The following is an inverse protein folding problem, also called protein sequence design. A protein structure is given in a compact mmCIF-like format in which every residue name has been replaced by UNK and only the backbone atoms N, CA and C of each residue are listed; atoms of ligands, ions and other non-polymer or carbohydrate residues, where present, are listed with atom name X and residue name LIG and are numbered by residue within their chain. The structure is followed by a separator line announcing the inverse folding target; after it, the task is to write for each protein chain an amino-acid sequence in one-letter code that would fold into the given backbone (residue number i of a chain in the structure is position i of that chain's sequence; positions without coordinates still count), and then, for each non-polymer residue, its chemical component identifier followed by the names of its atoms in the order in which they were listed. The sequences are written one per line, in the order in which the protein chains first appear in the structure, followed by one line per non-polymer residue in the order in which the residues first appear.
data_IF_799493975645
#
_entry.id   IF_799493975645
#
_cell.length_a   1.000
_cell.length_b   1.000
_cell.length_c   1.000
_cell.angle_alpha   90.00
_cell.angle_beta   90.00
_cell.angle_gamma   90.00
#
_symmetry.space_group_name_H-M   'P 1'
#
loop_
_entity.id
_entity.type
_entity.pdbx_description
1 polymer ?
#
# COMPACT_ATOMS: atom_id res chain seq x y z
N UNK A 1 11.10 -15.43 -0.14
CA UNK A 1 9.44 -15.30 -1.17
C UNK A 1 9.27 -13.50 -0.96
N UNK A 2 8.95 -13.04 -2.55
CA UNK A 2 8.44 -11.98 -2.21
C UNK A 2 6.86 -11.54 -1.58
N UNK A 3 6.82 -10.72 -0.56
CA UNK A 3 5.38 -10.07 -0.37
C UNK A 3 4.83 -9.45 -0.94
N UNK A 4 3.07 -9.84 -1.62
CA UNK A 4 2.23 -9.34 -2.57
C UNK A 4 1.28 -8.61 -2.11
N UNK A 5 0.81 -7.94 -2.39
CA UNK A 5 -0.73 -7.69 -2.18
C UNK A 5 -1.64 -8.20 -3.12
N UNK A 6 -2.49 -9.41 -2.74
CA UNK A 6 -3.29 -10.00 -3.93
C UNK A 6 -4.41 -8.87 -4.53
N UNK A 7 -4.30 -9.61 -5.72
CA UNK A 7 -4.92 -9.40 -7.44
C UNK A 7 -6.70 -8.71 -6.90
N UNK A 8 -7.41 -8.17 -6.63
CA UNK A 8 -9.00 -7.80 -6.56
C UNK A 8 -9.45 -7.67 -7.62
N UNK A 9 -8.90 -6.68 -8.99
CA UNK A 9 -9.73 -6.65 -9.95
C UNK A 9 -8.67 -7.49 -11.03
N UNK A 10 -9.70 -8.29 -11.38
CA UNK A 10 -9.00 -9.12 -12.96
C UNK A 10 -8.87 -8.36 -13.62
N UNK A 11 -7.94 -8.82 -14.78
CA UNK A 11 -7.52 -8.87 -16.03
C UNK A 11 -8.78 -8.22 -16.88
N UNK A 12 -9.82 -9.06 -16.34
CA UNK A 12 -11.23 -8.57 -18.08
C UNK A 12 -11.77 -7.72 -16.99
N UNK A 13 -11.69 -6.93 -16.15
CA UNK A 13 -11.90 -5.63 -15.40
C UNK A 13 -11.69 -4.62 -16.00
N UNK A 14 -9.63 -5.16 -15.67
CA UNK A 14 -8.83 -3.58 -16.31
C UNK A 14 -9.31 -3.96 -17.60
N UNK A 15 -9.63 -4.90 -18.13
CA UNK A 15 -9.51 -4.32 -19.79
C UNK A 15 -10.59 -3.42 -20.33
N UNK A 16 -11.31 -3.29 -19.16
CA UNK A 16 -12.88 -2.63 -19.80
C UNK A 16 -12.83 -1.61 -19.26
N UNK A 17 -12.46 -1.33 -18.06
CA UNK A 17 -11.81 0.21 -17.79
C UNK A 17 -10.75 0.86 -18.58
N UNK A 18 -10.13 0.19 -19.20
CA UNK A 18 -8.91 0.77 -20.29
C UNK A 18 -9.50 0.96 -21.63
N UNK A 19 -10.22 -0.02 -22.10
CA UNK A 19 -10.23 -0.63 -23.30
C UNK A 19 -9.70 -0.99 -24.38
N UNK A 20 -8.42 -2.31 -23.74
CA UNK A 20 -7.53 -3.01 -24.91
C UNK A 20 -6.88 -3.43 -23.16
N UNK A 21 -5.57 -4.20 -24.13
CA UNK A 21 -5.16 -5.45 -23.47
C UNK A 21 -4.02 -4.49 -22.44
N UNK A 22 -3.89 -5.35 -21.32
CA UNK A 22 -3.24 -4.91 -20.33
C UNK A 22 -2.31 -5.37 -19.69
N UNK A 23 -1.16 -4.73 -18.83
CA UNK A 23 0.04 -5.71 -18.36
C UNK A 23 0.06 -5.39 -16.53
N UNK A 24 0.49 -6.68 -15.95
CA UNK A 24 0.41 -6.88 -14.83
C UNK A 24 1.51 -5.83 -13.97
N UNK A 25 1.67 -5.28 -13.71
CA UNK A 25 2.83 -4.11 -12.99
C UNK A 25 2.88 -4.28 -11.47
N UNK A 26 4.21 -4.84 -10.90
CA UNK A 26 4.05 -4.68 -8.96
C UNK A 26 5.13 -3.05 -8.89
N UNK A 27 4.24 -2.39 -7.99
CA UNK A 27 5.08 -1.37 -7.53
C UNK A 27 5.20 -1.76 -5.88
N UNK A 28 6.84 -1.22 -6.16
CA UNK A 28 7.02 -1.79 -4.69
C UNK A 28 6.76 -0.80 -3.51
N UNK A 29 6.00 -0.84 -2.32
CA UNK A 29 5.72 -0.07 -0.95
C UNK A 29 6.50 -0.64 0.20
N UNK A 30 6.59 0.00 0.78
CA UNK A 30 7.12 -0.43 2.27
C UNK A 30 5.94 -0.50 3.41
N UNK A 31 5.35 -1.66 3.63
CA UNK A 31 4.00 -1.82 4.51
C UNK A 31 4.75 -1.89 6.34
N UNK A 32 3.90 -0.36 6.91
CA UNK A 32 4.11 -1.23 7.98
C UNK A 32 2.85 -0.77 9.27
N UNK A 33 2.67 -1.56 9.95
CA UNK A 33 1.81 -1.70 10.70
C UNK A 33 1.69 -1.51 12.15
N UNK A 34 1.42 -1.12 13.11
CA UNK A 34 1.02 -0.48 14.23
C UNK A 34 0.23 -1.48 15.26
N UNK A 35 0.32 -1.56 16.75
CA UNK A 35 -0.63 -2.21 17.61
C UNK A 35 -0.80 -0.71 18.58
N UNK A 36 -2.17 -0.60 18.72
CA UNK A 36 -2.25 0.70 19.43
C UNK A 36 -2.43 0.03 21.07
N UNK A 37 -1.39 0.77 21.90
CA UNK A 37 -1.13 0.66 23.25
C UNK A 37 -1.98 1.32 24.00
N UNK A 38 -3.43 1.35 24.61
CA UNK A 38 -4.01 2.33 25.68
C UNK A 38 -4.45 1.49 26.89
N UNK A 39 -4.17 1.91 28.04
CA UNK A 39 -4.50 1.67 29.21
C UNK A 39 -5.87 2.21 30.12
N UNK A 40 -5.80 3.23 29.78
CA UNK A 40 -6.56 4.73 29.94
C UNK A 40 -7.11 5.67 29.11
N UNK A 41 -8.30 5.67 29.90
CA UNK A 41 -8.84 7.06 28.81
C UNK A 41 -9.80 6.46 27.56
N UNK A 42 -9.91 6.97 26.40
CA UNK A 42 -10.95 7.06 25.66
C UNK A 42 -10.45 5.85 24.26
N UNK A 43 -9.60 6.31 24.64
CA UNK A 43 -8.33 5.30 23.58
C UNK A 43 -8.26 3.82 23.81
N UNK A 44 -8.87 3.42 25.09
CA UNK A 44 -8.46 1.88 25.67
C UNK A 44 -9.97 1.22 24.82
N UNK A 45 -10.43 1.70 24.35
CA UNK A 45 -11.79 0.82 23.23
C UNK A 45 -11.23 0.36 22.41
N UNK A 46 -9.87 0.78 21.93
CA UNK A 46 -9.50 0.01 21.23
C UNK A 46 -8.18 -0.33 21.07
N UNK A 47 -7.58 -0.32 22.57
CA UNK A 47 -6.23 -1.37 22.77
C UNK A 47 -6.39 -2.58 22.07
N UNK A 48 -5.07 -3.02 21.62
CA UNK A 48 -4.62 -4.16 20.94
C UNK A 48 -5.11 -3.71 19.25
N UNK A 49 -5.61 -3.24 19.00
CA UNK A 49 -5.93 -3.02 17.70
C UNK A 49 -4.78 -2.80 16.61
N UNK A 50 -5.08 -3.33 15.82
CA UNK A 50 -3.58 -3.13 14.69
C UNK A 50 -3.85 -2.29 13.35
N UNK A 51 -3.60 -1.53 12.75
CA UNK A 51 -3.47 -0.08 12.03
C UNK A 51 -2.68 -0.62 11.01
N UNK A 52 -2.69 -0.39 10.00
CA UNK A 52 -1.57 -1.04 8.50
C UNK A 52 -1.39 0.78 8.13
N UNK A 53 0.03 1.23 7.51
CA UNK A 53 0.15 1.80 6.58
C UNK A 53 0.79 1.63 6.01
N UNK A 54 0.88 2.12 4.22
CA UNK A 54 1.62 2.26 3.46
C UNK A 54 2.53 3.02 3.21
N UNK A 55 3.82 3.05 3.17
CA UNK A 55 4.70 4.10 2.32
C UNK A 55 5.00 4.13 0.93
N UNK A 56 5.16 5.11 -0.22
CA UNK A 56 5.90 5.39 -0.97
C UNK A 56 7.28 6.01 -1.27
N UNK A 57 8.37 5.01 -1.45
CA UNK A 57 9.57 5.72 -0.92
C UNK A 57 10.39 6.54 -2.14
N UNK A 58 9.48 6.45 -2.78
CA UNK A 58 10.03 7.10 -3.82
C UNK A 58 9.18 8.72 -4.50
N UNK A 59 7.85 8.76 -3.29
CA UNK A 59 6.96 10.03 -3.52
C UNK A 59 7.31 10.92 -1.73
N UNK A 60 7.78 9.43 -1.04
CA UNK A 60 6.95 10.15 0.55
C UNK A 60 5.82 9.46 1.02
N UNK A 61 4.95 9.80 -0.12
CA UNK A 61 3.78 9.32 0.24
C UNK A 61 3.68 8.22 1.67
N UNK A 62 2.85 8.49 2.33
CA UNK A 62 2.19 7.76 3.38
C UNK A 62 0.41 7.81 3.22
N UNK A 63 -0.30 6.40 3.50
CA UNK A 63 -1.50 6.33 3.23
C UNK A 63 -1.63 4.90 4.57
N UNK A 64 -2.79 5.50 5.20
CA UNK A 64 -3.03 4.58 6.01
C UNK A 64 -3.74 3.47 5.16
N UNK A 65 -3.94 2.14 5.55
CA UNK A 65 -5.07 0.92 4.49
C UNK A 65 -5.69 -0.04 5.63
N UNK A 66 -6.59 -0.55 4.85
CA UNK A 66 -6.85 -2.01 5.10
C UNK A 66 -5.62 -2.81 5.91
N UNK A 67 -6.35 -3.78 6.56
CA UNK A 67 -5.26 -4.92 6.78
C UNK A 67 -4.88 -5.44 5.18
N UNK A 68 -3.61 -5.47 5.02
CA UNK A 68 -3.00 -6.54 3.71
C UNK A 68 -3.41 -7.80 3.49
N UNK A 69 -4.16 -8.29 2.68
CA UNK A 69 -4.18 -9.25 2.09
C UNK A 69 -3.11 -9.51 1.41
N UNK A 70 -2.17 -10.91 1.82
CA UNK A 70 -1.02 -11.29 1.44
C UNK A 70 -1.33 -12.46 0.00
N UNK A 71 -1.33 -12.42 -0.98
CA UNK A 71 -1.71 -13.13 -2.37
C UNK A 71 0.00 -13.61 -2.73
N UNK A 72 -0.46 -15.17 -2.97
CA UNK A 72 0.53 -15.93 -3.61
C UNK A 72 1.24 -15.44 -4.73
N UNK A 73 2.82 -15.56 -4.69
CA UNK A 73 3.09 -15.32 -5.77
C UNK A 73 2.73 -16.38 -7.26
N UNK A 74 2.99 -18.08 -7.03
CA UNK A 74 2.06 -18.99 -7.74
C UNK A 74 1.17 -18.18 -8.57
N UNK A 75 0.06 -17.46 -8.06
CA UNK A 75 -1.39 -16.84 -8.56
C UNK A 75 -0.37 -15.34 -9.67
N UNK A 76 0.49 -15.23 -9.69
CA UNK A 76 1.00 -14.03 -10.62
C UNK A 76 0.84 -14.59 -11.82
N UNK A 77 0.40 -13.20 -12.52
CA UNK A 77 0.63 -13.82 -14.12
C UNK A 77 1.98 -13.56 -14.57
N UNK A 78 2.56 -15.02 -15.19
CA UNK A 78 4.07 -15.41 -15.61
C UNK A 78 4.58 -13.50 -16.61
N UNK A 79 3.34 -13.20 -17.49
CA UNK A 79 3.93 -11.68 -17.71
C UNK A 79 4.35 -10.42 -16.88
N UNK A 80 3.64 -10.84 -15.82
CA UNK A 80 4.07 -9.52 -14.36
C UNK A 80 5.20 -8.75 -14.32
N UNK A 81 5.07 -7.34 -14.52
CA UNK A 81 6.79 -7.31 -14.64
C UNK A 81 6.53 -6.35 -12.94
N UNK A 82 8.32 -6.05 -12.57
CA UNK A 82 8.30 -6.07 -11.39
C UNK A 82 9.40 -4.59 -11.84
N UNK A 83 8.87 -3.46 -10.93
CA UNK A 83 9.59 -2.32 -11.15
C UNK A 83 10.92 -2.52 -10.50
N UNK A 84 12.05 -2.11 -10.60
CA UNK A 84 13.39 -2.27 -10.42
C UNK A 84 13.37 -1.62 -8.98
N UNK A 85 13.97 -2.09 -7.47
CA UNK A 85 13.79 -1.94 -6.21
C UNK A 85 14.85 -1.83 -5.24
N UNK A 86 15.40 -1.05 -4.71
CA UNK A 86 16.62 -1.15 -3.60
C UNK A 86 15.59 -1.24 -2.34
N UNK A 87 15.95 -2.39 -1.69
CA UNK A 87 15.21 -2.52 0.05
C UNK A 87 15.66 -1.46 0.42
N UNK A 88 15.13 -0.97 1.43
CA UNK A 88 15.86 -0.29 2.38
C UNK A 88 16.56 -1.11 3.43
N UNK A 89 17.60 0.44 3.61
CA UNK A 89 18.71 0.00 4.79
C UNK A 89 17.90 -0.12 6.46
N UNK A 90 18.74 -0.48 7.46
CA UNK A 90 18.06 -0.35 8.90
C UNK A 90 17.98 1.27 9.04
N UNK A 91 18.80 2.46 8.42
CA UNK A 91 18.39 3.76 9.14
C UNK A 91 16.88 4.18 7.91
N UNK A 92 17.13 3.73 6.32
CA UNK A 92 15.42 3.96 6.13
C UNK A 92 14.50 3.49 6.32
N UNK A 93 14.73 2.01 6.90
CA UNK A 93 13.23 1.61 8.13
C UNK A 93 12.89 2.34 8.69
N UNK A 94 13.35 2.80 9.89
CA UNK A 94 13.53 3.40 10.80
C UNK A 94 12.88 4.85 10.36
N UNK A 95 13.44 5.74 9.54
CA UNK A 95 13.16 6.65 8.64
C UNK A 95 10.89 6.38 8.30
N UNK A 96 11.21 5.22 8.06
CA UNK A 96 9.86 5.28 7.39
C UNK A 96 8.60 4.84 8.46
N UNK A 97 9.13 4.42 9.44
CA UNK A 97 8.73 3.30 10.18
C UNK A 97 8.23 5.05 11.40
N UNK A 98 9.17 5.78 12.08
CA UNK A 98 8.84 7.46 12.42
C UNK A 98 8.09 8.23 11.85
N UNK A 99 7.78 8.42 10.53
CA UNK A 99 7.10 9.04 9.60
C UNK A 99 5.70 8.10 9.63
N UNK A 100 5.47 7.27 9.34
CA UNK A 100 4.24 6.30 9.12
C UNK A 100 3.52 6.53 10.93
N UNK A 101 4.17 6.40 11.81
CA UNK A 101 3.81 6.35 13.33
C UNK A 101 3.16 7.83 13.56
N UNK A 102 3.63 9.04 12.97
CA UNK A 102 3.11 10.61 13.19
C UNK A 102 2.10 10.56 12.00
N UNK A 103 2.40 9.83 11.24
CA UNK A 103 1.27 10.25 10.07
C UNK A 103 -0.30 9.43 11.05
N UNK A 104 0.19 8.42 11.45
CA UNK A 104 -1.14 7.42 11.55
C UNK A 104 -1.43 8.03 13.04
N UNK A 105 -0.86 8.60 14.07
CA UNK A 105 -1.19 9.09 15.29
C UNK A 105 -1.87 10.71 14.89
N UNK A 106 -1.37 11.01 13.65
CA UNK A 106 -2.01 12.69 13.70
C UNK A 106 -3.77 12.05 12.82
N UNK A 107 -3.89 11.38 12.52
CA UNK A 107 -5.21 10.78 11.96
C UNK A 107 -6.01 10.23 12.74
N UNK A 108 -5.29 9.49 13.59
CA UNK A 108 -5.87 9.11 14.70
C UNK A 108 -6.74 10.43 16.00
N UNK A 109 -6.36 11.26 16.39
CA UNK A 109 -6.44 12.14 16.61
C UNK A 109 -7.55 13.12 16.11
N UNK A 110 -7.54 12.90 14.72
CA UNK A 110 -8.46 13.60 13.93
C UNK A 110 -9.71 13.20 14.01
N UNK A 111 -9.49 11.90 13.66
CA UNK A 111 -10.79 10.60 13.35
C UNK A 111 -11.64 10.36 14.32
N UNK A 112 -11.12 9.93 15.10
CA UNK A 112 -11.41 8.87 16.36
C UNK A 112 -11.96 9.74 17.28
N UNK A 113 -11.20 11.28 17.44
CA UNK A 113 -11.29 11.92 19.07
C UNK A 113 -10.82 11.20 20.08
N UNK A 114 -9.83 10.67 20.19
CA UNK A 114 -8.57 9.90 20.99
C UNK A 114 -8.42 11.25 21.58
N UNK A 115 -8.64 11.54 22.67
CA UNK A 115 -8.07 12.57 23.99
C UNK A 115 -7.41 11.62 24.52
N UNK A 116 -6.12 11.46 24.75
CA UNK A 116 -5.50 11.00 25.42
C UNK A 116 -4.21 10.35 25.40
N UNK A 117 -3.74 9.43 26.35
CA UNK A 117 -2.61 8.54 26.24
C UNK A 117 -2.56 7.54 25.07
N UNK A 118 -1.81 7.71 24.31
CA UNK A 118 -1.54 5.99 23.86
C UNK A 118 -0.74 5.90 22.89
N UNK A 119 0.05 4.48 22.62
CA UNK A 119 1.30 4.43 21.89
C UNK A 119 1.38 3.93 20.89
N UNK A 120 1.39 4.02 19.73
CA UNK A 120 1.98 2.80 18.38
C UNK A 120 3.02 2.25 18.46
N UNK A 121 2.99 0.72 18.68
CA UNK A 121 4.19 -0.37 18.40
C UNK A 121 4.20 -0.96 17.59
N UNK A 122 5.73 -1.03 16.89
CA UNK A 122 5.92 -1.69 15.81
C UNK A 122 5.16 -3.20 15.48
N UNK A 123 4.08 -3.26 14.98
CA UNK A 123 3.73 -4.64 14.63
C UNK A 123 4.77 -5.88 13.64
N UNK A 124 4.85 -4.45 12.35
CA UNK A 124 5.60 -5.59 11.73
C UNK A 124 5.96 -4.42 10.01
N UNK A 125 6.48 -5.08 9.77
CA UNK A 125 7.39 -3.80 9.11
C UNK A 125 7.72 -4.59 7.84
N UNK A 126 7.29 -4.50 6.32
CA UNK A 126 7.48 -5.17 4.77
C UNK A 126 7.80 -4.56 4.21
N UNK A 127 8.92 -5.19 4.05
CA UNK A 127 9.57 -4.22 2.65
C UNK A 127 10.59 -5.15 1.59
N UNK A 128 10.12 -4.92 0.12
CA UNK A 128 9.22 -4.12 -0.40
C UNK A 128 7.63 -4.98 0.05
N UNK A 129 6.45 -4.38 -0.07
CA UNK A 129 5.27 -4.54 -0.52
C UNK A 129 4.63 -4.52 -1.85
N UNK A 130 4.71 -5.51 -2.31
CA UNK A 130 4.16 -5.59 -3.79
C UNK A 130 3.04 -4.76 -3.98
N UNK A 131 2.40 -4.05 -4.77
CA UNK A 131 1.16 -3.67 -5.14
C UNK A 131 0.79 -4.07 -6.55
N UNK A 132 -0.08 -4.72 -6.97
CA UNK A 132 -0.46 -5.16 -8.01
C UNK A 132 -1.14 -3.52 -9.08
N UNK A 133 -0.91 -3.21 -10.15
CA UNK A 133 -1.55 -2.74 -10.81
C UNK A 133 -1.74 -3.05 -12.16
N UNK A 134 -2.53 -3.22 -12.89
CA UNK A 134 -2.90 -2.98 -14.51
C UNK A 134 -2.60 -1.89 -15.61
N UNK A 135 -1.64 -2.17 -16.27
CA UNK A 135 -1.34 -0.98 -17.40
C UNK A 135 -1.49 -1.26 -18.54
N UNK A 136 -1.90 -0.20 -18.83
CA UNK A 136 -2.61 -0.24 -20.56
C UNK A 136 -1.80 0.78 -21.13
N UNK A 137 -1.52 0.68 -22.47
CA UNK A 137 -0.63 1.49 -23.13
C UNK A 137 -1.02 1.90 -24.35
N UNK A 138 -1.40 3.08 -24.86
CA UNK A 138 -1.97 3.29 -26.23
C UNK A 138 -1.31 3.95 -26.67
N UNK A 139 -0.06 3.11 -27.80
CA UNK A 139 0.76 4.03 -28.80
C UNK A 139 0.97 5.30 -29.45
N UNK A 140 -0.65 4.86 -30.04
CA UNK A 140 -1.13 5.68 -30.92
C UNK A 140 -1.93 6.99 -30.59
N UNK A 141 -2.57 7.32 -29.20
CA UNK A 141 -2.68 8.17 -28.80
C UNK A 141 -1.87 8.91 -27.59
N UNK A 142 -0.95 8.22 -27.38
CA UNK A 142 0.24 8.54 -26.43
C UNK A 142 -0.18 8.64 -24.69
N UNK A 143 -0.85 7.58 -24.31
CA UNK A 143 -1.74 7.39 -23.19
C UNK A 143 -1.20 6.67 -22.32
N UNK A 144 -1.31 6.47 -20.78
CA UNK A 144 -1.10 5.10 -20.14
C UNK A 144 -2.09 4.87 -19.54
N UNK A 145 -2.72 4.27 -18.86
CA UNK A 145 -3.54 4.08 -17.90
C UNK A 145 -3.73 3.55 -16.84
N UNK A 146 -3.76 3.83 -15.76
CA UNK A 146 -2.99 2.77 -15.09
C UNK A 146 -4.13 2.10 -13.93
N UNK A 147 -4.50 1.12 -13.77
CA UNK A 147 -5.71 0.71 -12.92
C UNK A 147 -4.94 0.00 -11.51
N UNK A 148 -5.83 0.70 -10.39
CA UNK A 148 -5.33 0.09 -9.12
C UNK A 148 -5.74 -1.46 -9.30
N UNK A 149 -5.06 -2.34 -9.08
CA UNK A 149 -5.56 -3.60 -8.72
C UNK A 149 -6.15 -4.66 -7.71
N UNK A 150 -6.05 -3.35 -6.55
CA UNK A 150 -6.82 -3.51 -5.28
C UNK A 150 -8.07 -2.97 -5.46
N UNK A 151 -8.44 -1.53 -5.67
CA UNK A 151 -9.66 -1.15 -6.05
C UNK A 151 -10.35 -0.71 -7.15
N UNK A 152 -9.36 -0.84 -8.08
CA UNK A 152 -10.09 -0.45 -9.56
C UNK A 152 -9.92 1.15 -9.75
N UNK A 153 -9.20 1.54 -9.24
CA UNK A 153 -9.02 3.32 -9.18
C UNK A 153 -7.93 3.74 -10.31
N UNK A 154 -8.41 4.50 -10.79
CA UNK A 154 -7.60 4.95 -12.67
C UNK A 154 -7.06 6.33 -12.57
N UNK A 155 -5.70 5.63 -13.05
CA UNK A 155 -4.86 7.28 -13.21
C UNK A 155 -4.70 7.35 -14.73
N UNK A 156 -4.30 8.11 -15.31
CA UNK A 156 -4.02 8.73 -17.16
C UNK A 156 -2.74 9.74 -16.89
N UNK A 157 -1.82 9.03 -17.49
CA UNK A 157 -0.97 10.19 -18.05
C UNK A 157 -0.68 10.20 -19.58
N UNK A 158 -0.31 11.35 -20.28
CA UNK A 158 0.21 11.15 -21.22
C UNK A 158 1.70 11.12 -21.00
N UNK A 159 2.00 9.95 -22.56
CA UNK A 159 3.26 9.79 -23.14
C UNK A 159 4.49 10.75 -23.89
#
# INVERSE_FOLDING_TARGET
MPSVLAVNITRADAERLTGGPVVLHYYPLTGVSFILQAVRGPASRIDGRVFHTVTDRATGSIATSEAWELGDVADVDASAVWKEYEPADDEAKRSIVTAARQTLTARLLRTVRLGGQFELRVNQVIDPLWKPNWLYTDKNKRVQILVDGLNGGTAKRRL
#
